data_IF_280560680182
#
_entry.id   IF_280560680182
#
_cell.length_a   1.000
_cell.length_b   1.000
_cell.length_c   1.000
_cell.angle_alpha   90.00
_cell.angle_beta   90.00
_cell.angle_gamma   90.00
#
_symmetry.space_group_name_H-M   'P 1'
#
loop_
_entity.id
_entity.type
_entity.pdbx_description
1 polymer ?
#
# COMPACT_ATOMS: atom_id res chain seq x y z
N UNK A 1 -1.24 8.12 24.73
CA UNK A 1 -0.88 8.36 23.52
C UNK A 1 -1.14 9.50 23.40
N UNK A 2 0.31 10.65 23.05
CA UNK A 2 -0.01 12.44 22.75
C UNK A 2 -0.49 12.29 21.24
N UNK A 3 -0.93 13.36 20.81
CA UNK A 3 -1.46 13.85 19.12
C UNK A 3 -0.45 13.84 18.56
N UNK A 4 0.59 14.12 19.03
CA UNK A 4 2.20 13.46 18.13
C UNK A 4 2.59 12.46 17.84
N UNK A 5 1.91 11.22 17.68
CA UNK A 5 2.06 9.75 18.00
C UNK A 5 0.68 9.00 16.77
N UNK A 6 -0.07 9.57 15.99
CA UNK A 6 -0.79 9.65 15.44
C UNK A 6 0.24 9.23 13.83
N UNK A 7 -0.38 7.85 12.80
CA UNK A 7 -0.14 7.60 11.75
C UNK A 7 -1.34 7.73 10.52
N UNK A 8 -1.14 7.63 9.76
CA UNK A 8 -2.35 7.50 8.59
C UNK A 8 -1.57 6.70 7.35
N UNK A 9 -2.09 6.17 6.69
CA UNK A 9 -2.37 5.12 5.56
C UNK A 9 -3.21 4.67 4.69
N UNK A 10 -3.50 4.40 3.93
CA UNK A 10 -4.41 4.10 2.90
C UNK A 10 -3.77 3.29 1.75
N UNK A 11 -4.39 2.38 1.01
CA UNK A 11 -4.54 1.35 0.05
C UNK A 11 -5.47 1.34 -0.87
N UNK A 12 -5.37 1.87 -2.53
CA UNK A 12 -6.52 1.59 -3.51
C UNK A 12 -6.97 -0.28 -3.77
N UNK A 13 -8.16 -0.70 -3.65
CA UNK A 13 -8.89 -1.60 -3.64
C UNK A 13 -9.09 -1.97 -5.23
N UNK A 14 -8.05 -2.45 -5.61
CA UNK A 14 -7.65 -2.61 -6.83
C UNK A 14 -7.50 -4.49 -7.73
N UNK A 15 -7.69 -5.02 -6.65
CA UNK A 15 -7.81 -5.95 -6.94
C UNK A 15 -7.00 -7.20 -4.99
N UNK A 16 -6.53 -7.98 -5.67
CA UNK A 16 -6.22 -9.16 -4.49
C UNK A 16 -4.37 -8.55 -4.38
N UNK A 17 -4.39 -8.43 -3.19
CA UNK A 17 -3.09 -7.98 -2.66
C UNK A 17 -1.81 -9.03 -2.63
N UNK A 18 -0.92 -8.79 -3.30
CA UNK A 18 0.41 -9.55 -3.35
C UNK A 18 1.75 -9.37 -2.30
N UNK A 19 3.02 -10.10 -2.49
CA UNK A 19 3.93 -10.15 -1.39
C UNK A 19 4.30 -8.77 -1.36
N UNK A 20 4.43 -8.10 -2.57
CA UNK A 20 5.22 -6.69 -2.54
C UNK A 20 4.40 -5.78 -1.83
N UNK A 21 2.66 -6.29 -1.38
CA UNK A 21 1.68 -4.90 -0.65
C UNK A 21 1.94 -5.25 0.78
N UNK A 22 2.70 -6.74 1.00
CA UNK A 22 2.78 -7.14 2.76
C UNK A 22 4.11 -6.37 2.58
N UNK A 23 5.38 -6.48 1.96
CA UNK A 23 6.48 -6.06 2.50
C UNK A 23 7.01 -4.38 2.48
N UNK A 24 5.79 -4.18 1.17
CA UNK A 24 5.64 -2.57 1.13
C UNK A 24 5.24 -1.65 1.86
N UNK A 25 4.13 -2.37 2.36
CA UNK A 25 3.36 -1.56 3.50
C UNK A 25 2.75 -2.28 4.35
N UNK A 26 1.99 -3.18 4.32
CA UNK A 26 1.02 -3.99 5.44
C UNK A 26 2.22 -4.17 6.64
N UNK A 27 3.71 -4.68 6.42
CA UNK A 27 4.52 -5.46 7.78
C UNK A 27 4.86 -4.18 8.10
N UNK A 28 4.84 -3.03 7.66
CA UNK A 28 4.96 -1.81 8.54
C UNK A 28 3.81 -1.04 9.00
N UNK A 29 2.45 -1.48 8.95
CA UNK A 29 1.24 -1.14 9.11
C UNK A 29 1.25 -1.87 10.87
N UNK A 30 1.47 -3.06 10.76
CA UNK A 30 1.11 -4.21 11.67
C UNK A 30 2.55 -3.76 12.70
N UNK A 31 3.65 -3.32 12.57
CA UNK A 31 4.35 -2.91 13.58
C UNK A 31 4.02 -1.39 14.22
N UNK A 32 3.19 -0.50 13.53
CA UNK A 32 3.48 0.69 14.03
C UNK A 32 1.79 1.01 14.48
N UNK A 33 0.68 -0.15 14.10
CA UNK A 33 -0.70 -0.02 15.13
C UNK A 33 0.10 -0.12 16.77
N UNK A 34 0.94 -1.11 17.02
CA UNK A 34 1.60 -1.58 18.15
C UNK A 34 2.31 -0.15 19.41
N UNK A 35 2.29 1.54 18.61
CA UNK A 35 3.37 2.06 19.67
C UNK A 35 2.50 3.39 18.41
N UNK A 36 1.22 3.33 17.67
CA UNK A 36 0.74 4.19 17.19
C UNK A 36 -0.62 4.42 17.34
N UNK A 37 -1.32 5.56 17.08
CA UNK A 37 -2.40 5.70 16.97
C UNK A 37 -2.58 5.87 15.55
N UNK A 38 -3.33 4.81 14.96
CA UNK A 38 -3.07 4.43 13.28
C UNK A 38 -4.59 4.30 12.81
N UNK A 39 -4.42 4.64 11.90
CA UNK A 39 -5.65 4.61 10.48
C UNK A 39 -5.14 4.55 9.35
N UNK A 40 -5.74 3.09 8.78
CA UNK A 40 -5.79 2.37 8.04
C UNK A 40 -7.06 2.65 7.02
N UNK A 41 -7.05 2.92 5.96
CA UNK A 41 -8.18 3.45 4.82
C UNK A 41 -7.89 2.28 3.63
N UNK A 42 -9.30 1.86 3.22
CA UNK A 42 -9.52 1.30 1.90
C UNK A 42 -9.61 2.54 0.96
N UNK A 43 -9.17 3.07 -0.25
CA UNK A 43 -8.88 4.09 -0.50
C UNK A 43 -9.90 3.81 -2.05
N UNK A 44 -11.11 3.75 -2.13
CA UNK A 44 -12.25 3.26 -2.52
C UNK A 44 -12.17 4.42 -3.69
N UNK A 45 -12.53 6.15 -3.07
CA UNK A 45 -12.45 7.20 -3.85
C UNK A 45 -11.34 7.15 -4.89
N UNK A 46 -9.64 6.98 -4.47
CA UNK A 46 -9.09 7.31 -5.12
C UNK A 46 -8.78 5.50 -6.38
N UNK A 47 -9.42 4.38 -5.85
CA UNK A 47 -9.51 3.85 -6.99
C UNK A 47 -10.72 4.36 -7.87
N UNK A 48 -11.14 4.98 -7.71
CA UNK A 48 -12.13 5.68 -8.68
C UNK A 48 -11.65 6.55 -9.33
N UNK A 49 -10.30 7.10 -9.76
CA UNK A 49 -9.91 8.66 -10.01
C UNK A 49 -9.05 7.58 -11.69
N UNK A 50 -9.00 6.83 -11.42
CA UNK A 50 -8.33 5.62 -12.94
C UNK A 50 -9.35 4.76 -13.41
N UNK A 51 -10.27 4.49 -12.48
CA UNK A 51 -11.60 2.81 -12.50
C UNK A 51 -12.72 3.35 -12.48
N UNK A 52 -12.94 4.56 -12.78
CA UNK A 52 -14.58 4.82 -12.92
C UNK A 52 -15.37 4.41 -13.87
N UNK A 53 -14.85 4.13 -14.99
CA UNK A 53 -15.78 3.23 -16.03
C UNK A 53 -16.60 2.06 -15.79
N UNK A 54 -15.80 1.22 -14.83
CA UNK A 54 -16.48 -0.21 -14.28
C UNK A 54 -15.82 -0.48 -12.47
N UNK A 55 -17.33 0.00 -12.08
CA UNK A 55 -17.26 -0.15 -10.56
C UNK A 55 -17.22 -1.25 -10.13
N UNK A 56 -17.95 -2.14 -11.11
CA UNK A 56 -18.62 -3.52 -10.48
C UNK A 56 -17.96 -4.77 -9.44
N UNK A 57 -16.82 -4.63 -9.54
CA UNK A 57 -15.66 -5.49 -8.61
C UNK A 57 -15.57 -4.87 -7.30
N UNK A 58 -15.44 -3.15 -7.20
CA UNK A 58 -15.14 -2.52 -6.37
C UNK A 58 -15.53 -3.27 -4.87
N UNK A 59 -17.08 -3.32 -4.79
CA UNK A 59 -17.39 -4.26 -3.43
C UNK A 59 -16.48 -5.21 -3.08
N UNK A 60 -16.14 -6.39 -3.65
CA UNK A 60 -14.84 -7.35 -4.07
C UNK A 60 -13.86 -7.09 -3.42
N UNK A 61 -13.58 -6.06 -4.04
CA UNK A 61 -11.95 -5.93 -4.04
C UNK A 61 -11.65 -5.18 -2.50
N UNK A 62 -12.70 -4.08 -1.92
CA UNK A 62 -12.33 -4.08 -0.75
C UNK A 62 -13.18 -4.86 0.33
N UNK A 63 -13.96 -5.76 0.56
CA UNK A 63 -13.62 -6.74 1.21
C UNK A 63 -12.26 -7.56 1.21
N UNK A 64 -11.95 -8.11 0.25
CA UNK A 64 -10.92 -9.46 -0.24
C UNK A 64 -9.96 -8.37 0.71
N UNK A 65 -9.47 -7.19 0.02
CA UNK A 65 -8.13 -6.34 0.96
C UNK A 65 -8.57 -6.28 2.37
N UNK A 66 -9.79 -5.80 3.11
CA UNK A 66 -9.63 -6.22 4.57
C UNK A 66 -9.56 -7.42 4.89
N UNK A 67 -9.88 -8.70 4.23
CA UNK A 67 -9.19 -9.60 4.45
C UNK A 67 -7.73 -10.01 4.64
N UNK A 68 -7.23 -9.72 3.50
CA UNK A 68 -5.91 -9.92 3.68
C UNK A 68 -5.25 -9.04 4.73
N UNK A 69 -6.19 -7.43 5.00
CA UNK A 69 -4.93 -7.15 6.48
C UNK A 69 -5.25 -7.31 7.52
N UNK A 70 -6.14 -8.22 8.03
CA UNK A 70 -6.89 -8.75 8.99
C UNK A 70 -5.67 -10.24 8.59
N UNK A 71 -5.38 -10.85 7.59
CA UNK A 71 -4.80 -11.82 7.91
C UNK A 71 -3.23 -11.68 7.73
N UNK A 72 -2.88 -10.42 7.29
CA UNK A 72 -1.31 -9.94 7.51
C UNK A 72 -1.41 -9.40 9.13
N UNK A 73 -2.07 -9.32 9.83
CA UNK A 73 -2.00 -8.65 11.50
C UNK A 73 -2.30 -7.63 12.01
N UNK A 74 -3.10 -6.61 11.30
CA UNK A 74 -4.00 -5.77 11.24
C UNK A 74 -5.24 -6.06 12.47
N UNK A 75 -4.78 -5.38 13.65
CA UNK A 75 -5.95 -5.67 14.65
C UNK A 75 -6.79 -4.47 14.69
N UNK A 76 -8.18 -4.91 14.35
CA UNK A 76 -9.18 -3.46 14.73
C UNK A 76 -9.53 -2.76 16.16
N UNK A 77 -8.72 -3.57 17.27
CA UNK A 77 -8.73 -3.45 18.28
C UNK A 77 -7.47 -1.83 18.65
N UNK A 78 -6.77 -2.43 18.08
CA UNK A 78 -5.02 -1.42 18.08
C UNK A 78 -5.42 -0.19 17.20
N UNK A 79 -5.93 -0.51 15.78
CA UNK A 79 -6.12 0.41 14.73
C UNK A 79 -7.55 1.02 14.33
N UNK A 80 -7.54 2.01 13.68
CA UNK A 80 -9.27 2.29 12.94
C UNK A 80 -8.75 1.70 11.52
N UNK A 81 -9.95 0.77 11.17
CA UNK A 81 -9.78 0.59 9.41
C UNK A 81 -10.69 0.69 9.12
N UNK A 82 -10.85 1.55 8.19
CA UNK A 82 -12.24 2.10 7.41
C UNK A 82 -12.05 2.19 6.07
N UNK A 83 -13.20 2.45 5.66
CA UNK A 83 -13.23 2.88 4.31
C UNK A 83 -13.58 4.17 3.70
N UNK A 84 -12.65 4.97 2.94
CA UNK A 84 -12.67 6.27 2.74
C UNK A 84 -14.02 6.85 2.32
N UNK A 85 -14.54 6.46 1.61
CA UNK A 85 -15.69 7.02 1.10
C UNK A 85 -17.26 6.66 2.05
N UNK A 86 -16.94 6.41 3.41
CA UNK A 86 -17.71 6.51 4.68
C UNK A 86 -17.50 7.55 5.50
N UNK A 87 -16.66 8.25 5.15
CA UNK A 87 -16.25 9.59 5.74
C UNK A 87 -16.13 10.42 4.83
N UNK A 88 -17.42 10.94 4.69
CA UNK A 88 -18.01 11.95 3.86
C UNK A 88 -17.21 13.98 4.13
N UNK A 89 -16.73 13.89 5.39
CA UNK A 89 -15.96 14.86 5.66
C UNK A 89 -15.02 15.18 4.82
N UNK A 90 -14.02 14.36 4.23
CA UNK A 90 -12.79 13.41 3.45
C UNK A 90 -13.52 14.64 1.89
N UNK A 91 -14.49 14.83 1.60
CA UNK A 91 -14.90 15.06 0.76
C UNK A 91 -14.88 16.61 0.64
N UNK A 92 -15.48 17.08 1.82
CA UNK A 92 -15.52 18.18 2.37
C UNK A 92 -14.36 19.07 2.21
N UNK A 93 -13.48 18.34 2.92
CA UNK A 93 -11.90 18.99 3.34
C UNK A 93 -11.30 18.82 1.94
N UNK A 94 -11.46 17.95 1.17
CA UNK A 94 -10.79 17.95 -0.01
C UNK A 94 -11.39 18.81 -1.14
N UNK A 95 -12.84 19.00 -1.08
CA UNK A 95 -13.52 20.39 -1.83
C UNK A 95 -12.77 22.29 -1.44
N UNK A 96 -12.50 22.19 0.04
CA UNK A 96 -12.03 23.43 0.83
C UNK A 96 -10.95 23.78 0.00
N UNK A 97 -9.45 22.69 0.40
CA UNK A 97 -8.33 22.52 -0.09
C UNK A 97 -7.94 22.69 -1.81
N UNK A 98 -9.08 22.37 -2.50
CA UNK A 98 -9.40 22.64 -3.71
C UNK A 98 -9.12 24.14 -4.43
N UNK A 99 -10.00 25.21 -3.56
CA UNK A 99 -9.92 26.21 -3.68
C UNK A 99 -8.82 26.95 -3.00
N UNK A 100 -7.94 26.29 -2.43
CA UNK A 100 -6.42 27.24 -2.38
C UNK A 100 -4.96 26.54 -2.65
N UNK A 101 -5.35 25.33 -4.04
CA UNK A 101 -4.34 24.70 -4.25
C UNK A 101 -4.37 25.38 -5.70
N UNK A 102 -3.20 25.44 -6.08
CA UNK A 102 -2.97 26.71 -7.77
C UNK A 102 -2.95 25.54 -7.91
N UNK A 103 -3.53 25.39 -9.80
CA UNK A 103 -3.23 24.63 -10.88
C UNK A 103 -2.05 23.76 -11.09
N UNK A 104 -1.26 25.04 -11.13
CA UNK A 104 0.07 24.79 -11.67
C UNK A 104 1.10 23.67 -10.52
N UNK A 105 0.53 23.40 -8.93
CA UNK A 105 1.11 21.87 -8.44
C UNK A 105 0.90 20.97 -8.63
N UNK A 106 -0.33 20.89 -9.11
CA UNK A 106 -0.97 19.50 -10.00
C UNK A 106 -0.13 19.09 -11.08
N UNK A 107 -0.08 20.23 -11.85
CA UNK A 107 0.08 19.98 -12.90
C UNK A 107 1.72 20.05 -13.21
N UNK A 108 2.85 20.28 -12.34
CA UNK A 108 3.72 19.63 -12.01
C UNK A 108 4.21 18.28 -11.01
N UNK A 109 3.56 18.14 -10.63
CA UNK A 109 3.26 16.52 -9.79
C UNK A 109 3.78 15.77 -10.62
N UNK A 110 4.85 14.89 -10.44
CA UNK A 110 5.42 14.40 -11.68
C UNK A 110 5.36 12.93 -11.18
N UNK A 111 4.01 12.52 -10.61
CA UNK A 111 3.47 10.84 -10.32
C UNK A 111 1.85 11.46 -11.03
N UNK A 112 1.83 12.71 -11.07
CA UNK A 112 0.59 13.05 -12.19
C UNK A 112 1.09 12.71 -13.75
N UNK A 113 2.13 13.55 -14.47
CA UNK A 113 2.95 13.17 -15.56
C UNK A 113 2.98 11.57 -15.71
N UNK A 114 3.78 10.69 -15.02
CA UNK A 114 4.31 9.52 -15.27
C UNK A 114 2.95 8.63 -15.27
N UNK A 115 1.78 9.18 -14.67
CA UNK A 115 0.72 7.98 -14.23
C UNK A 115 -0.31 8.93 -16.00
N UNK A 116 -0.47 9.44 -16.39
CA UNK A 116 -1.17 9.66 -17.92
C UNK A 116 -0.23 9.34 -18.90
N UNK A 117 1.41 8.76 -18.80
CA UNK A 117 1.66 8.44 -19.53
C UNK A 117 2.09 6.40 -19.58
N UNK A 118 2.05 5.85 -18.19
CA UNK A 118 1.73 5.11 -18.22
C UNK A 118 0.09 4.21 -18.19
N UNK A 119 -0.62 5.20 -18.01
CA UNK A 119 -2.11 4.32 -18.55
C UNK A 119 -2.64 4.75 -19.80
N UNK A 120 -2.47 4.14 -20.78
CA UNK A 120 -3.07 5.23 -22.22
C UNK A 120 -4.33 3.57 -23.04
N UNK A 121 -5.03 3.40 -21.80
CA UNK A 121 -5.88 2.22 -22.26
C UNK A 121 -7.49 3.08 -21.62
N UNK A 122 -7.19 4.50 -20.78
CA UNK A 122 -8.43 5.14 -20.41
C UNK A 122 -7.81 6.36 -20.31
N UNK A 123 -8.96 7.52 -20.61
CA UNK A 123 -9.46 8.66 -20.83
C UNK A 123 -8.75 9.19 -19.21
N UNK A 124 -7.64 9.66 -18.79
CA UNK A 124 -7.33 10.24 -17.26
C UNK A 124 -6.98 11.82 -17.83
N UNK A 125 -7.32 12.76 -18.49
CA UNK A 125 -7.54 13.92 -19.02
C UNK A 125 -9.10 14.85 -18.42
N UNK A 126 -9.79 13.94 -17.23
CA UNK A 126 -10.49 14.50 -16.21
C UNK A 126 -10.51 15.25 -14.93
N UNK A 127 -11.18 16.32 -14.20
CA UNK A 127 -10.72 16.66 -12.93
C UNK A 127 -10.50 15.33 -11.89
N UNK A 128 -10.76 14.96 -11.60
CA UNK A 128 -11.07 14.02 -10.63
C UNK A 128 -9.84 13.53 -10.71
N UNK A 129 -8.75 12.88 -11.67
CA UNK A 129 -7.45 12.43 -11.79
C UNK A 129 -6.89 13.75 -11.76
N UNK A 130 -6.31 14.79 -12.46
CA UNK A 130 -6.11 15.95 -11.82
C UNK A 130 -6.02 16.14 -10.29
N UNK A 131 -7.54 16.44 -9.46
CA UNK A 131 -7.53 16.48 -8.58
C UNK A 131 -7.43 15.53 -7.28
N UNK A 132 -6.94 14.22 -7.37
CA UNK A 132 -6.40 13.24 -6.73
C UNK A 132 -5.11 13.39 -5.65
N UNK A 133 -3.94 14.16 -5.99
CA UNK A 133 -3.49 14.48 -5.36
C UNK A 133 -3.98 15.40 -4.13
N UNK A 134 -4.85 16.37 -4.69
CA UNK A 134 -5.44 17.23 -3.61
C UNK A 134 -6.44 15.88 -2.35
N UNK A 135 -7.23 15.55 -3.07
CA UNK A 135 -7.93 14.25 -2.34
C UNK A 135 -6.61 13.04 -1.14
N UNK A 136 -5.61 13.34 -1.76
CA UNK A 136 -4.94 12.63 -1.07
C UNK A 136 -3.94 13.66 -0.30
N UNK A 137 -4.12 14.76 -0.06
CA UNK A 137 -3.62 15.71 0.88
C UNK A 137 -4.71 15.74 1.98
N UNK A 138 -6.12 16.19 1.91
CA UNK A 138 -7.32 15.45 2.18
C UNK A 138 -6.61 14.29 3.59
N UNK A 139 -6.81 13.28 2.73
CA UNK A 139 -6.64 11.87 3.34
C UNK A 139 -5.72 12.11 4.69
N UNK A 140 -4.76 12.22 4.19
CA UNK A 140 -3.19 12.38 4.97
C UNK A 140 -3.46 13.85 6.44
N UNK A 141 -4.30 14.84 6.27
CA UNK A 141 -4.08 15.50 6.97
C UNK A 141 -5.81 15.53 8.06
N UNK A 142 -6.35 14.85 7.66
CA UNK A 142 -7.54 15.05 8.13
C UNK A 142 -7.33 14.39 9.87
N UNK A 143 -6.62 13.72 9.73
CA UNK A 143 -6.34 12.94 11.51
C UNK A 143 -5.44 13.78 12.23
N UNK A 144 -4.56 15.01 11.35
CA UNK A 144 -3.35 15.99 11.97
C UNK A 144 -2.43 14.68 12.48
N UNK A 145 -2.10 13.46 11.48
CA UNK A 145 -0.55 13.15 11.81
C UNK A 145 -0.07 13.30 11.85
N UNK A 146 1.30 13.24 12.83
CA UNK A 146 2.58 13.37 12.37
C UNK A 146 3.40 12.54 11.01
N UNK A 147 3.01 11.23 11.69
CA UNK A 147 3.57 10.00 10.59
C UNK A 147 2.79 9.42 9.50
N UNK A 148 3.58 9.71 8.26
CA UNK A 148 2.98 8.86 7.13
C UNK A 148 3.59 7.63 6.54
N UNK A 149 3.84 6.49 6.79
CA UNK A 149 4.54 5.30 6.30
C UNK A 149 4.37 5.78 4.46
N UNK A 150 5.12 5.75 3.67
CA UNK A 150 5.00 6.18 2.12
C UNK A 150 6.32 5.17 1.73
N UNK A 151 6.30 4.78 0.29
CA UNK A 151 7.84 4.60 -0.15
C UNK A 151 7.94 5.68 -0.87
N UNK A 152 9.51 5.80 -1.43
CA UNK A 152 9.68 6.74 -2.08
C UNK A 152 9.29 7.12 -3.13
N UNK A 153 8.71 6.70 -3.90
CA UNK A 153 8.07 6.67 -4.83
C UNK A 153 6.74 7.84 -4.01
N UNK A 154 6.10 8.06 -3.21
CA UNK A 154 4.98 8.80 -2.32
C UNK A 154 5.77 10.29 -2.02
N UNK A 155 6.81 10.55 -1.93
CA UNK A 155 7.60 11.24 -1.38
C UNK A 155 6.75 12.74 -2.00
N UNK A 156 7.12 13.03 -3.53
CA UNK A 156 6.39 13.92 -4.47
C UNK A 156 5.11 14.33 -3.76
N UNK A 157 4.01 13.40 -3.46
CA UNK A 157 2.90 13.92 -2.90
C UNK A 157 2.68 14.30 -1.63
N UNK A 158 3.81 13.65 -0.37
CA UNK A 158 3.81 14.49 0.67
C UNK A 158 4.28 15.73 0.83
N UNK A 159 5.19 16.11 -0.28
CA UNK A 159 5.54 17.65 -0.29
C UNK A 159 4.41 18.72 -0.74
N UNK A 160 3.87 17.96 -1.62
CA UNK A 160 2.11 18.83 -1.74
C UNK A 160 1.68 18.99 -1.41
N UNK A 161 1.44 17.96 0.11
CA UNK A 161 0.75 17.94 1.17
C UNK A 161 1.32 18.91 2.23
N UNK A 162 2.45 19.09 2.17
CA UNK A 162 2.95 19.99 3.60
C UNK A 162 3.20 21.61 2.58
N UNK A 163 3.29 21.40 1.10
CA UNK A 163 2.94 22.86 1.04
C UNK A 163 1.46 23.30 0.82
N UNK A 164 0.17 22.49 0.86
CA UNK A 164 -1.13 23.00 0.88
C UNK A 164 -1.06 23.11 2.54
N UNK A 165 -0.53 22.46 3.33
CA UNK A 165 -0.51 22.78 4.54
C UNK A 165 -0.46 23.74 5.36
N UNK A 166 1.03 24.54 4.28
CA UNK A 166 1.46 25.71 4.98
C UNK A 166 0.67 26.80 4.58
N UNK A 167 0.19 26.45 3.10
CA UNK A 167 -0.67 27.50 2.42
C UNK A 167 -2.18 28.38 3.21
N UNK A 168 -2.68 26.83 3.92
CA UNK A 168 -3.76 26.71 5.01
C UNK A 168 -3.66 27.81 5.83
N UNK A 169 -2.76 27.33 6.69
CA UNK A 169 -2.42 28.10 7.91
C UNK A 169 -1.96 29.18 7.90
N UNK A 170 -1.04 30.17 6.69
CA UNK A 170 -0.59 31.21 6.43
C UNK A 170 -1.60 31.85 5.89
N UNK A 171 -2.37 31.26 5.18
CA UNK A 171 -3.88 32.34 4.90
C UNK A 171 -5.07 32.28 5.33
N UNK A 172 -5.11 31.93 6.71
CA UNK A 172 -6.16 31.85 7.61
C UNK A 172 -5.68 32.11 9.04
N UNK A 173 -4.13 32.27 9.27
CA UNK A 173 -3.67 32.54 10.20
C UNK A 173 -4.10 31.65 10.89
N UNK A 174 -3.54 30.47 11.09
CA UNK A 174 -3.98 29.31 12.07
C UNK A 174 -3.02 28.15 11.69
N UNK A 175 -3.04 27.14 12.90
CA UNK A 175 -1.76 26.17 13.30
C UNK A 175 -2.77 24.66 13.04
N UNK A 176 -4.15 24.70 12.56
CA UNK A 176 -5.25 23.60 12.08
C UNK A 176 -4.20 22.05 12.32
N UNK A 177 -3.47 22.33 10.92
CA UNK A 177 -2.67 21.58 10.33
C UNK A 177 -1.43 21.47 10.68
N UNK A 178 -0.92 20.09 11.35
CA UNK A 178 0.58 20.29 11.71
C UNK A 178 1.69 19.60 9.76
N UNK A 179 2.58 19.80 9.82
CA UNK A 179 3.22 19.13 8.80
C UNK A 179 3.27 17.89 8.80
N UNK A 180 3.06 16.54 8.01
CA UNK A 180 3.50 15.36 8.12
C UNK A 180 4.89 14.86 7.71
N UNK A 181 4.88 14.18 8.18
CA UNK A 181 6.85 13.29 8.28
C UNK A 181 6.46 12.30 7.61
N UNK A 182 7.38 11.86 6.42
CA UNK A 182 7.57 10.53 6.05
C UNK A 182 8.16 9.75 6.84
N UNK A 183 7.22 8.51 7.24
CA UNK A 183 8.04 7.64 8.20
C UNK A 183 8.04 6.44 6.44
N UNK A 184 9.69 6.64 5.94
CA UNK A 184 9.83 5.79 4.53
C UNK A 184 10.16 4.28 4.96
N UNK A 185 9.25 3.41 4.41
CA UNK A 185 9.36 2.19 4.33
C UNK A 185 10.37 1.64 3.33
N UNK A 186 11.12 1.31 3.32
CA UNK A 186 12.63 0.24 2.83
C UNK A 186 11.78 -0.80 1.83
N UNK A 187 12.69 0.02 0.50
CA UNK A 187 11.78 -0.59 -0.67
C UNK A 187 12.12 -2.01 -0.75
N UNK A 188 11.18 -3.07 -0.58
CA UNK A 188 11.06 -4.42 -0.31
C UNK A 188 11.20 -4.36 -2.06
N UNK A 189 12.34 -4.85 -2.34
CA UNK A 189 12.83 -5.04 -3.99
C UNK A 189 11.90 -6.28 -4.19
N UNK A 190 11.20 -6.31 -4.58
CA UNK A 190 10.10 -7.95 -5.13
C UNK A 190 9.53 -7.96 -6.51
N UNK A 191 10.65 -8.10 -7.48
CA UNK A 191 9.76 -8.29 -9.04
C UNK A 191 9.13 -9.29 -9.15
N UNK A 192 8.58 -9.06 -10.23
CA UNK A 192 7.69 -10.25 -11.03
C UNK A 192 8.39 -11.41 -11.33
N UNK A 193 7.35 -12.64 -11.16
CA UNK A 193 8.16 -13.87 -11.69
C UNK A 193 8.56 -13.62 -12.80
N UNK A 194 8.20 -12.40 -14.02
CA UNK A 194 8.76 -12.90 -15.22
C UNK A 194 9.77 -11.55 -15.36
N UNK A 195 10.86 -11.36 -13.97
CA UNK A 195 11.54 -10.47 -14.12
C UNK A 195 11.52 -8.40 -14.03
N UNK A 196 10.05 -8.38 -14.87
CA UNK A 196 9.73 -7.03 -14.63
C UNK A 196 8.82 -6.46 -13.10
N UNK A 197 8.20 -5.25 -13.14
CA UNK A 197 7.66 -4.91 -11.91
C UNK A 197 6.38 -5.93 -11.49
N UNK A 198 6.33 -6.17 -10.36
CA UNK A 198 5.03 -7.01 -10.05
C UNK A 198 3.85 -6.27 -10.54
N UNK A 199 3.22 -6.61 -11.20
CA UNK A 199 2.12 -6.63 -11.33
C UNK A 199 0.68 -7.27 -11.46
N UNK A 200 -0.48 -6.99 -10.78
CA UNK A 200 -2.27 -7.67 -11.15
C UNK A 200 -1.62 -7.93 -12.67
N UNK A 201 -2.47 -7.00 -13.83
CA UNK A 201 -2.87 -7.29 -14.97
C UNK A 201 -1.49 -7.89 -15.77
N UNK A 202 -0.22 -8.44 -15.31
CA UNK A 202 1.04 -9.03 -15.90
C UNK A 202 0.93 -10.38 -15.71
N UNK A 203 -0.16 -10.36 -14.48
CA UNK A 203 -0.33 -11.80 -13.78
C UNK A 203 1.21 -12.79 -13.22
N UNK A 204 1.95 -11.97 -13.13
CA UNK A 204 3.06 -12.05 -12.71
C UNK A 204 3.52 -11.82 -10.67
N UNK A 205 2.53 -12.40 -10.57
CA UNK A 205 2.42 -12.06 -8.55
C UNK A 205 2.65 -13.07 -8.11
N UNK A 206 3.09 -13.29 -7.00
CA UNK A 206 2.09 -14.04 -6.11
C UNK A 206 1.84 -13.62 -5.00
N UNK A 207 0.50 -13.57 -4.74
CA UNK A 207 -0.61 -12.93 -4.12
C UNK A 207 -0.78 -13.73 -2.60
N UNK A 208 -0.82 -12.91 -1.78
CA UNK A 208 -1.49 -13.48 -0.48
C UNK A 208 -2.38 -14.36 -0.36
N UNK A 209 -3.44 -14.82 -1.53
CA UNK A 209 -4.28 -15.70 -1.29
C UNK A 209 -3.77 -17.16 -1.89
N UNK A 210 -3.16 -17.04 -2.74
CA UNK A 210 -2.58 -18.21 -3.50
C UNK A 210 -1.97 -19.55 -2.70
N UNK A 211 -2.47 -20.73 -3.36
CA UNK A 211 -2.45 -21.89 -2.77
C UNK A 211 -1.15 -22.24 -3.31
N UNK A 212 -0.71 -22.96 -2.55
CA UNK A 212 0.88 -23.23 -2.86
C UNK A 212 0.44 -24.52 -4.57
N UNK A 213 -0.53 -25.33 -4.97
CA UNK A 213 -0.86 -25.50 -5.97
C UNK A 213 -0.77 -24.30 -7.36
N UNK A 214 -1.10 -22.98 -6.74
CA UNK A 214 -1.54 -22.10 -7.64
C UNK A 214 0.03 -21.50 -7.84
N UNK A 215 0.72 -21.60 -7.38
CA UNK A 215 2.09 -21.12 -7.34
C UNK A 215 3.27 -22.04 -7.92
N UNK A 216 2.94 -23.41 -7.58
CA UNK A 216 4.51 -24.24 -7.41
C UNK A 216 4.61 -24.10 -9.85
N UNK A 217 3.59 -24.13 -10.22
CA UNK A 217 3.64 -24.18 -11.98
C UNK A 217 4.37 -22.59 -12.12
N UNK A 218 3.91 -21.33 -11.65
CA UNK A 218 4.71 -20.29 -11.68
C UNK A 218 6.32 -20.18 -11.73
N UNK A 219 6.15 -20.61 -10.13
CA UNK A 219 7.81 -20.79 -9.66
C UNK A 219 8.43 -21.79 -10.34
N UNK A 220 8.13 -22.74 -10.82
CA UNK A 220 8.69 -23.62 -11.67
C UNK A 220 9.40 -22.86 -13.07
N UNK A 221 8.39 -22.48 -13.69
CA UNK A 221 8.15 -21.18 -14.76
C UNK A 221 9.08 -19.81 -14.70
N UNK A 222 9.32 -19.68 -13.21
CA UNK A 222 9.99 -18.11 -12.87
C UNK A 222 11.62 -18.15 -13.41
N UNK A 223 11.78 -17.50 -14.39
CA UNK A 223 13.11 -16.59 -14.90
C UNK A 223 13.89 -16.35 -13.64
N UNK A 224 15.45 -17.14 -13.97
CA UNK A 224 16.39 -16.53 -12.70
C UNK A 224 17.68 -16.51 -13.52
N UNK A 225 19.13 -16.66 -13.22
CA UNK A 225 19.84 -15.91 -13.77
C UNK A 225 19.96 -16.43 -15.57
N UNK A 226 19.65 -15.21 -16.44
CA UNK A 226 20.03 -15.83 -17.87
C UNK A 226 21.17 -16.21 -18.61
N UNK A 227 22.03 -15.87 -18.03
CA UNK A 227 23.80 -16.09 -18.17
C UNK A 227 23.89 -18.21 -17.85
N UNK A 228 23.13 -18.58 -16.73
CA UNK A 228 23.51 -19.70 -15.88
C UNK A 228 22.19 -20.92 -17.19
N UNK A 229 22.89 -21.56 -18.17
CA UNK A 229 22.42 -22.30 -18.90
C UNK A 229 22.37 -23.67 -18.79
N UNK A 230 23.69 -24.20 -17.69
CA UNK A 230 23.63 -25.66 -17.02
C UNK A 230 23.70 -25.53 -15.77
N UNK A 231 23.63 -26.64 -14.95
CA UNK A 231 23.74 -26.65 -13.28
C UNK A 231 25.44 -26.22 -12.96
N UNK A 232 26.03 -26.73 -13.91
CA UNK A 232 27.84 -26.81 -13.55
C UNK A 232 28.02 -25.29 -14.03
N UNK A 233 27.24 -24.68 -14.10
CA UNK A 233 27.59 -23.27 -14.59
C UNK A 233 27.64 -22.02 -13.14
N UNK A 234 28.55 -21.31 -13.15
CA UNK A 234 28.28 -20.12 -11.92
C UNK A 234 27.14 -19.62 -11.90
N UNK A 235 26.14 -19.30 -11.24
CA UNK A 235 25.03 -18.31 -11.12
C UNK A 235 25.37 -16.83 -10.97
N UNK A 236 25.04 -15.91 -10.69
CA UNK A 236 24.76 -14.69 -10.33
C UNK A 236 23.77 -14.33 -9.63
N UNK A 237 23.93 -14.28 -7.85
CA UNK A 237 22.57 -14.31 -7.11
C UNK A 237 21.89 -12.12 -7.43
N UNK A 238 23.08 -11.58 -8.01
CA UNK A 238 22.40 -10.20 -7.93
C UNK A 238 21.50 -9.92 -9.29
N UNK A 239 21.68 -10.50 -10.24
CA UNK A 239 21.27 -10.67 -11.24
C UNK A 239 19.56 -11.67 -11.48
N UNK A 240 20.10 -12.37 -10.72
CA UNK A 240 18.88 -13.92 -10.28
C UNK A 240 17.72 -13.49 -9.64
N UNK A 241 16.81 -13.17 -11.04
CA UNK A 241 15.32 -13.04 -10.44
C UNK A 241 14.34 -13.73 -9.12
N UNK A 242 15.47 -14.57 -8.85
CA UNK A 242 14.61 -15.69 -7.59
C UNK A 242 15.28 -14.92 -6.34
N UNK A 243 16.82 -14.42 -6.04
CA UNK A 243 17.29 -14.27 -4.93
C UNK A 243 16.79 -13.23 -4.42
N UNK A 244 16.31 -11.98 -4.68
CA UNK A 244 15.81 -11.07 -3.80
C UNK A 244 14.47 -11.88 -3.15
N UNK A 245 13.98 -12.79 -3.31
CA UNK A 245 12.53 -13.58 -2.49
C UNK A 245 13.38 -14.38 -1.85
N UNK A 246 14.66 -14.60 -1.47
CA UNK A 246 15.31 -15.31 -0.47
C UNK A 246 15.63 -14.38 0.25
N UNK A 247 15.71 -12.90 -0.08
CA UNK A 247 16.27 -12.14 1.08
C UNK A 247 14.93 -12.08 1.73
N UNK A 248 13.81 -11.50 1.48
CA UNK A 248 12.09 -11.07 2.01
C UNK A 248 11.89 -12.27 2.85
N UNK A 249 12.20 -14.23 2.56
CA UNK A 249 11.75 -15.17 3.02
C UNK A 249 12.31 -15.88 4.01
N UNK A 250 13.56 -15.90 3.49
CA UNK A 250 14.68 -16.81 4.10
C UNK A 250 15.48 -15.70 5.43
N UNK A 251 16.24 -16.85 6.28
CA UNK A 251 16.92 -16.01 7.63
C UNK A 251 18.48 -15.85 6.78
N UNK A 252 19.44 -15.36 7.54
CA UNK A 252 20.58 -14.70 7.21
C UNK A 252 21.26 -16.04 6.33
N UNK A 253 21.66 -17.08 7.36
CA UNK A 253 22.11 -18.35 6.93
C UNK A 253 21.60 -19.34 5.63
N UNK A 254 20.69 -19.22 5.70
CA UNK A 254 19.76 -19.56 4.42
C UNK A 254 19.98 -18.50 3.03
N UNK A 255 20.32 -17.36 3.25
CA UNK A 255 20.45 -16.34 2.24
C UNK A 255 21.64 -16.59 1.97
N UNK A 256 23.20 -16.82 3.14
CA UNK A 256 24.39 -16.53 2.86
C UNK A 256 24.64 -18.49 1.75
N UNK A 257 24.09 -19.47 2.23
CA UNK A 257 23.94 -21.02 1.95
C UNK A 257 23.76 -21.06 0.39
N UNK A 258 22.43 -20.53 0.07
CA UNK A 258 21.83 -20.23 -1.29
C UNK A 258 23.50 -19.64 -1.99
N UNK A 259 23.32 -18.26 -1.59
CA UNK A 259 24.18 -17.36 -2.21
C UNK A 259 25.62 -17.79 -2.94
N UNK A 260 26.50 -18.57 -2.02
CA UNK A 260 27.32 -19.37 -1.60
C UNK A 260 27.45 -20.24 -3.13
N UNK A 261 26.32 -21.32 -2.58
CA UNK A 261 26.24 -22.45 -3.35
C UNK A 261 25.65 -22.03 -4.88
N UNK A 262 24.87 -21.40 -5.29
CA UNK A 262 24.37 -20.76 -6.60
C UNK A 262 25.82 -19.93 -7.43
N UNK A 263 26.95 -19.35 -6.71
CA UNK A 263 28.13 -18.72 -7.10
C UNK A 263 29.26 -19.81 -7.47
N UNK A 264 29.38 -20.86 -6.64
CA UNK A 264 30.29 -21.88 -6.58
C UNK A 264 29.53 -23.07 -7.71
N UNK A 265 28.41 -23.19 -8.11
CA UNK A 265 27.42 -24.23 -8.79
C UNK A 265 28.00 -25.35 -8.72
N UNK A 266 27.19 -25.30 -6.80
CA UNK A 266 27.12 -26.52 -6.39
C UNK A 266 25.66 -27.05 -5.81
N UNK A 267 24.67 -26.04 -6.53
CA UNK A 267 23.31 -26.15 -6.24
C UNK A 267 22.54 -25.31 -7.41
N UNK A 268 21.58 -26.21 -7.94
CA UNK A 268 21.07 -26.48 -9.15
C UNK A 268 19.83 -24.81 -8.82
N UNK A 269 19.45 -24.29 -10.18
CA UNK A 269 18.22 -23.50 -9.82
C UNK A 269 16.95 -24.36 -8.99
N UNK A 270 16.62 -25.23 -9.54
CA UNK A 270 15.51 -26.05 -9.35
C UNK A 270 15.73 -26.95 -7.93
N UNK A 271 16.86 -26.81 -7.68
CA UNK A 271 17.02 -27.23 -5.80
C UNK A 271 16.54 -25.59 -5.01
N UNK A 272 17.06 -24.67 -5.68
CA UNK A 272 16.84 -22.91 -5.06
C UNK A 272 15.61 -22.84 -5.19
N UNK A 273 15.07 -23.10 -5.73
CA UNK A 273 12.92 -23.00 -6.13
C UNK A 273 12.90 -23.85 -5.33
N UNK A 274 12.98 -25.11 -4.81
CA UNK A 274 12.70 -26.12 -3.68
C UNK A 274 12.67 -25.36 -2.39
N UNK A 275 13.78 -25.05 -2.00
CA UNK A 275 14.06 -24.07 -0.63
C UNK A 275 13.24 -22.48 -0.80
N UNK A 276 13.36 -22.06 -1.90
CA UNK A 276 11.85 -21.05 -1.84
C UNK A 276 10.46 -20.98 -1.89
N UNK A 277 10.61 -22.10 -2.41
CA UNK A 277 9.05 -22.53 -2.05
C UNK A 277 8.56 -22.98 -0.99
N UNK A 278 9.70 -23.53 -0.12
CA UNK A 278 9.43 -23.86 1.38
C UNK A 278 8.83 -22.65 2.10
N UNK A 279 10.00 -21.67 2.10
CA UNK A 279 10.12 -20.69 3.09
C UNK A 279 8.93 -20.10 2.12
N UNK A 280 8.43 -19.94 1.32
CA UNK A 280 7.03 -19.29 0.67
C UNK A 280 5.71 -19.73 1.75
N UNK A 281 5.48 -20.95 1.83
CA UNK A 281 5.11 -21.86 2.36
C UNK A 281 4.97 -22.01 3.47
N UNK A 282 6.23 -21.50 4.37
CA UNK A 282 6.21 -21.05 6.16
C UNK A 282 5.44 -19.78 6.18
N UNK A 283 5.93 -18.90 5.14
CA UNK A 283 5.14 -17.54 4.89
C UNK A 283 3.65 -17.45 4.57
N UNK A 284 3.10 -18.24 4.21
CA UNK A 284 1.85 -17.96 3.22
C UNK A 284 0.47 -18.51 4.82
N UNK A 285 1.10 -20.26 5.26
CA UNK A 285 0.38 -20.49 5.93
C UNK A 285 -0.61 -20.15 6.95
N UNK A 286 0.68 -19.29 8.22
CA UNK A 286 -0.07 -18.56 9.02
C UNK A 286 -1.25 -17.49 8.29
N UNK A 287 -0.96 -16.83 7.19
CA UNK A 287 -1.47 -15.57 7.02
C UNK A 287 -2.66 -16.69 6.53
N UNK A 288 -3.08 -17.59 5.72
CA UNK A 288 -3.96 -18.46 5.14
C UNK A 288 -5.15 -19.30 6.33
N UNK A 289 -4.50 -19.44 7.09
CA UNK A 289 -4.89 -20.20 8.63
C UNK A 289 -6.23 -18.17 9.50
N UNK A 290 -5.46 -17.58 9.00
CA UNK A 290 -6.08 -16.29 9.52
C UNK A 290 -7.06 -15.97 8.85
N UNK A 291 -7.22 -16.03 7.88
CA UNK A 291 -8.09 -15.97 6.46
C UNK A 291 -9.26 -16.73 6.52
N UNK A 292 -8.96 -18.15 6.57
CA UNK A 292 -9.84 -18.76 6.78
C UNK A 292 -10.93 -18.58 8.02
N UNK A 293 -10.28 -18.28 8.84
CA UNK A 293 -10.98 -17.99 10.34
C UNK A 293 -11.64 -16.86 10.12
N UNK A 294 -11.64 -15.48 9.07
CA UNK A 294 -12.00 -14.44 8.94
C UNK A 294 -13.48 -14.58 7.61
N UNK A 295 -12.62 -15.16 6.95
CA UNK A 295 -13.83 -15.65 6.20
C UNK A 295 -14.93 -17.14 6.47
N UNK A 296 -14.78 -17.22 7.51
CA UNK A 296 -16.03 -18.20 8.45
C UNK A 296 -16.89 -17.11 9.24
N UNK A 297 -16.79 -15.72 9.59
CA UNK A 297 -17.73 -15.21 10.23
C UNK A 297 -17.89 -14.26 9.04
N UNK A 298 -19.13 -14.34 8.32
CA UNK A 298 -20.16 -13.73 7.78
C UNK A 298 -20.35 -12.48 8.28
N UNK A 299 -19.91 -11.14 7.88
CA UNK A 299 -20.39 -9.51 8.59
C UNK A 299 -19.75 -9.23 8.78
N UNK A 300 -18.34 -9.85 9.30
CA UNK A 300 -16.98 -9.30 10.35
C UNK A 300 -16.39 -8.04 9.63
N UNK A 301 -16.22 -8.26 8.35
CA UNK A 301 -15.65 -6.95 7.52
C UNK A 301 -16.04 -5.87 7.55
N UNK A 302 -17.44 -5.67 7.56
CA UNK A 302 -18.64 -4.70 7.44
C UNK A 302 -18.75 -4.17 8.59
N UNK A 303 -18.66 -5.05 9.75
CA UNK A 303 -18.46 -4.62 11.42
C UNK A 303 -17.50 -3.84 11.53
N UNK A 304 -16.41 -4.59 11.19
CA UNK A 304 -14.65 -3.87 11.30
C UNK A 304 -14.65 -2.50 10.64
N UNK A 305 -15.33 -2.30 9.15
CA UNK A 305 -15.20 -1.04 8.53
C UNK A 305 -16.28 0.07 9.17
N UNK A 306 -17.34 -0.64 9.53
CA UNK A 306 -18.32 0.44 10.28
C UNK A 306 -17.64 1.11 11.89
N UNK A 307 -17.36 0.16 12.59
CA UNK A 307 -16.68 0.97 13.64
C UNK A 307 -15.22 1.60 13.74
N UNK A 308 -14.45 1.04 12.77
CA UNK A 308 -13.24 2.43 12.00
C UNK A 308 -13.68 3.32 11.90
N UNK A 309 -15.13 2.86 10.93
CA UNK A 309 -15.31 4.30 10.51
C UNK A 309 -15.73 5.13 11.63
N UNK A 310 -16.24 5.13 12.70
CA UNK A 310 -16.88 5.53 13.43
C UNK A 310 -15.62 6.68 14.50
N UNK A 311 -14.69 5.69 14.69
CA UNK A 311 -13.13 6.11 15.39
C UNK A 311 -12.92 7.40 14.54
N UNK A 312 -12.22 6.58 12.93
CA UNK A 312 -12.17 7.41 12.35
C UNK A 312 -12.85 9.13 12.13
N UNK A 313 -14.29 8.86 11.76
CA UNK A 313 -15.10 9.83 11.95
C UNK A 313 -14.93 11.07 13.32
N UNK A 314 -14.99 10.84 14.45
CA UNK A 314 -14.83 11.23 15.80
C UNK A 314 -13.29 12.02 15.24
N UNK A 315 -12.14 11.78 15.07
CA UNK A 315 -11.09 12.28 14.50
C UNK A 315 -11.02 13.47 13.68
N UNK A 316 -12.29 12.91 12.84
CA UNK A 316 -12.05 14.08 11.57
C UNK A 316 -13.13 15.29 11.80
N UNK A 317 -14.33 14.72 12.37
CA UNK A 317 -14.71 15.63 13.07
C UNK A 317 -14.17 17.04 13.96
N UNK A 318 -13.37 16.41 14.50
CA UNK A 318 -12.37 17.20 15.49
C UNK A 318 -11.92 18.34 14.78
N UNK A 319 -11.20 17.91 13.56
CA UNK A 319 -10.17 18.65 12.75
C UNK A 319 -10.95 19.52 11.20
N UNK A 320 -12.41 18.96 11.91
CA UNK A 320 -13.21 19.70 10.53
C UNK A 320 -13.81 20.98 11.30
N UNK A 321 -14.06 20.64 12.94
CA UNK A 321 -14.61 22.07 13.42
C UNK A 321 -13.35 22.87 13.47
N UNK A 322 -12.39 22.54 13.70
CA UNK A 322 -11.32 23.51 13.56
C UNK A 322 -10.82 24.11 11.98
N UNK A 323 -10.84 23.50 11.04
CA UNK A 323 -11.13 23.93 9.92
C UNK A 323 -12.26 24.92 9.71
N UNK A 324 -13.41 24.37 9.85
CA UNK A 324 -14.75 25.69 9.29
C UNK A 324 -14.66 26.78 10.44
N UNK A 325 -13.77 26.63 11.93
CA UNK A 325 -13.64 28.37 12.51
C UNK A 325 -12.81 28.65 11.90
N UNK A 326 -11.44 28.14 11.50
CA UNK A 326 -10.35 29.03 10.94
C UNK A 326 -10.73 29.64 9.91
N UNK A 327 -11.67 28.80 9.04
CA UNK A 327 -12.58 29.93 7.28
C UNK A 327 -13.51 30.44 7.89
N UNK A 328 -14.36 31.02 9.02
CA UNK A 328 -15.39 31.25 9.56
C UNK A 328 -16.93 31.25 8.68
N UNK A 329 -16.98 29.52 8.55
CA UNK A 329 -17.68 28.69 8.00
C UNK A 329 -18.86 28.03 9.23
N UNK A 330 -18.94 28.77 10.68
CA UNK A 330 -19.43 27.84 12.07
C UNK A 330 -21.17 28.47 11.75
#
# INVERSE_FOLDING_TARGET
>A
MTANDRTVSGMRPTGPLHIGHYFGALKNWVEMQKTHEAFFFVADWHALTSNYADTSKLPQFVNDMVVDWLSAGLDPEHCAIYRQSDIKETAELHLLLSMITPLGWLERCPTYKEQQQQITDKDLGNYGFLGYPVLMTADIIQHRPRWVPVGQDQQPHLELAREIVRRFNTMYNTEVFPEPEAKLTPAAKCPGLDGRKMSKSYGNGIFLKDTLADLEPKIKGMFTDPARLRKSDPGNPDVCNLFPYHVLLADKDTQNEVREACTHATMGCVACKKIFMKNLQNFLEPLHERREAILAKPGLVQEILADGGKKARMSINATMELVRAAMHMD
#
